data_IF_365461850029
#
_entry.id   IF_365461850029
#
_cell.length_a   1.000
_cell.length_b   1.000
_cell.length_c   1.000
_cell.angle_alpha   90.00
_cell.angle_beta   90.00
_cell.angle_gamma   90.00
#
_symmetry.space_group_name_H-M   'P 1'
#
loop_
_entity.id
_entity.type
_entity.pdbx_description
1 polymer ?
#
# COMPACT_ATOMS: atom_id res chain seq x y z
N UNK A 1 4.84 -9.42 20.96
CA UNK A 1 5.21 -9.19 20.40
C UNK A 1 4.95 -9.57 19.65
N UNK A 2 4.95 -9.10 18.85
CA UNK A 2 5.25 -9.75 17.68
C UNK A 2 5.85 -8.41 16.64
N UNK A 3 6.78 -9.16 15.81
CA UNK A 3 7.47 -8.62 15.21
C UNK A 3 6.52 -7.94 14.19
N UNK A 4 4.98 -8.57 13.29
CA UNK A 4 4.31 -8.00 12.73
C UNK A 4 3.79 -6.57 12.68
N UNK A 5 3.63 -6.38 14.14
CA UNK A 5 2.74 -4.95 14.78
C UNK A 5 4.03 -4.20 14.22
N UNK A 6 5.45 -4.21 14.55
CA UNK A 6 6.85 -3.08 14.17
C UNK A 6 6.71 -2.89 12.55
N UNK A 7 6.33 -4.20 11.32
CA UNK A 7 6.29 -4.07 10.45
C UNK A 7 5.23 -3.71 10.13
N UNK A 8 4.25 -3.33 10.68
CA UNK A 8 3.31 -2.91 9.87
C UNK A 8 3.98 -1.60 10.28
N UNK A 9 4.15 -1.00 11.16
CA UNK A 9 4.24 0.78 11.99
C UNK A 9 4.99 1.20 11.12
N UNK A 10 6.64 0.09 10.64
CA UNK A 10 7.40 0.84 9.72
C UNK A 10 6.86 0.78 8.18
N UNK A 11 6.04 0.08 7.77
CA UNK A 11 5.47 -0.17 6.46
C UNK A 11 4.84 1.69 6.32
N UNK A 12 3.77 1.70 7.35
CA UNK A 12 2.69 2.49 7.60
C UNK A 12 3.74 4.31 7.47
N UNK A 13 4.83 3.96 8.12
CA UNK A 13 5.75 5.42 8.25
C UNK A 13 6.36 5.33 7.11
N UNK A 14 6.82 4.47 6.26
CA UNK A 14 7.63 4.56 5.14
C UNK A 14 6.45 4.92 3.81
N UNK A 15 5.04 4.53 3.93
CA UNK A 15 4.36 4.98 2.70
C UNK A 15 2.70 5.28 3.58
N UNK A 16 3.14 6.75 4.20
CA UNK A 16 2.47 7.55 4.65
C UNK A 16 0.65 7.54 3.85
N UNK A 17 -0.16 7.76 4.08
CA UNK A 17 -1.14 7.50 2.96
C UNK A 17 -1.90 5.92 2.66
N UNK A 18 -1.10 4.84 3.75
CA UNK A 18 -1.72 3.85 3.45
C UNK A 18 -1.66 3.17 4.93
N UNK A 19 -3.01 2.10 4.95
CA UNK A 19 -3.20 1.64 6.12
C UNK A 19 -2.84 -0.28 5.42
N UNK A 20 -1.88 -0.15 6.26
CA UNK A 20 -1.83 -1.61 6.50
C UNK A 20 -1.77 -2.96 7.66
N UNK A 21 -1.95 -3.62 7.28
CA UNK A 21 -2.38 -4.96 8.31
C UNK A 21 -2.48 -6.44 7.33
N UNK A 22 -2.40 -7.74 8.44
CA UNK A 22 -2.35 -8.87 8.14
C UNK A 22 -3.77 -9.73 8.47
N UNK A 23 -3.77 -10.23 7.45
CA UNK A 23 -5.10 -11.16 7.41
C UNK A 23 -4.85 -12.32 8.20
N UNK A 24 -5.87 -12.93 8.77
CA UNK A 24 -5.79 -14.09 9.78
C UNK A 24 -5.45 -15.07 8.64
N UNK A 25 -5.26 -15.61 7.68
CA UNK A 25 -4.51 -16.12 6.76
C UNK A 25 -3.00 -15.56 6.42
N UNK A 26 -2.48 -14.82 6.72
CA UNK A 26 -1.10 -14.52 6.97
C UNK A 26 -0.91 -13.75 6.04
N UNK A 27 -2.13 -12.76 4.83
CA UNK A 27 -1.73 -12.16 3.35
C UNK A 27 -1.40 -11.12 4.38
N UNK A 28 -0.57 -10.02 3.87
CA UNK A 28 -0.63 -8.66 3.82
C UNK A 28 -1.29 -8.10 2.72
N UNK A 29 -2.13 -6.71 3.48
CA UNK A 29 -2.86 -6.07 2.75
C UNK A 29 -2.60 -4.42 3.03
N UNK A 30 -2.94 -3.64 2.29
CA UNK A 30 -2.68 -1.99 2.20
C UNK A 30 -3.89 -1.35 1.27
N UNK A 31 -4.13 -0.69 2.26
CA UNK A 31 -5.54 0.16 1.51
C UNK A 31 -4.97 1.93 1.67
N UNK A 32 -5.55 2.25 0.78
CA UNK A 32 -5.26 4.20 0.76
C UNK A 32 -6.55 4.78 2.03
N UNK A 33 -5.94 5.45 2.84
CA UNK A 33 -6.37 6.18 3.96
C UNK A 33 -7.24 7.48 3.34
N UNK A 34 -6.56 8.02 2.10
CA UNK A 34 -6.65 9.34 1.93
C UNK A 34 -8.11 9.35 0.56
N UNK A 35 -7.23 9.49 -0.03
CA UNK A 35 -8.48 10.07 -1.93
C UNK A 35 -8.62 9.04 -2.57
N UNK A 36 -9.81 8.35 -2.46
CA UNK A 36 -10.40 7.44 -3.43
C UNK A 36 -9.81 7.44 -5.01
N UNK A 37 -9.26 7.11 -5.74
CA UNK A 37 -8.76 6.84 -6.80
C UNK A 37 -10.47 7.63 -7.74
N UNK A 38 -9.72 8.40 -8.58
CA UNK A 38 -11.00 8.53 -9.55
C UNK A 38 -11.05 7.67 -10.96
N UNK A 39 -12.10 8.06 -11.79
CA UNK A 39 -12.36 7.62 -12.88
C UNK A 39 -11.46 7.39 -13.76
N UNK A 40 -10.64 9.02 -13.97
CA UNK A 40 -9.66 9.03 -14.74
C UNK A 40 -8.31 8.37 -14.38
N UNK A 41 -8.07 7.50 -13.10
CA UNK A 41 -7.10 7.49 -12.74
C UNK A 41 -6.62 5.89 -13.06
N UNK A 42 -8.39 5.20 -13.66
CA UNK A 42 -7.97 3.42 -13.91
C UNK A 42 -7.09 3.24 -14.99
N UNK A 43 -6.50 3.91 -15.36
CA UNK A 43 -5.90 3.76 -16.75
C UNK A 43 -4.29 4.24 -16.34
N UNK A 44 -4.26 4.54 -15.26
CA UNK A 44 -3.02 5.12 -14.30
C UNK A 44 -2.26 3.69 -14.18
N UNK A 45 -2.67 2.83 -13.58
CA UNK A 45 -2.48 1.41 -12.81
C UNK A 45 -2.63 1.94 -11.29
N UNK A 46 -3.25 2.69 -10.47
CA UNK A 46 -3.59 3.08 -9.35
C UNK A 46 -4.30 2.71 -9.25
N UNK A 47 -4.41 2.24 -7.58
CA UNK A 47 -5.38 1.39 -7.09
C UNK A 47 -5.58 1.74 -5.51
N UNK A 48 -6.67 0.98 -5.01
CA UNK A 48 -6.94 1.46 -3.93
C UNK A 48 -6.77 0.18 -2.72
N UNK A 49 -6.64 -0.94 -3.32
CA UNK A 49 -5.81 -1.53 -2.10
C UNK A 49 -5.10 -2.72 -2.80
N UNK A 50 -3.96 -3.52 -1.90
CA UNK A 50 -3.14 -3.80 -2.60
C UNK A 50 -3.09 -4.89 -1.37
N UNK A 51 -2.58 -6.36 -2.06
CA UNK A 51 -2.47 -7.48 -0.95
C UNK A 51 -1.04 -8.36 -1.42
N UNK A 52 -0.62 -8.97 -0.96
CA UNK A 52 0.80 -9.94 -1.15
C UNK A 52 0.22 -11.03 -0.64
N UNK A 53 1.83 -11.95 -0.60
CA UNK A 53 1.73 -13.12 0.39
C UNK A 53 3.11 -12.60 1.63
N UNK A 54 3.92 -11.64 0.77
CA UNK A 54 4.75 -11.51 1.58
C UNK A 54 5.18 -10.01 1.71
N UNK A 55 6.04 -9.59 3.24
CA UNK A 55 6.14 -8.10 3.06
C UNK A 55 6.73 -7.92 1.73
N UNK A 56 7.67 -8.12 1.58
CA UNK A 56 8.76 -7.47 0.50
C UNK A 56 7.95 -7.42 -0.92
N UNK A 57 6.99 -8.20 -0.70
CA UNK A 57 6.26 -7.91 -2.51
C UNK A 57 5.03 -6.79 -2.44
N UNK A 58 4.44 -6.56 -1.00
CA UNK A 58 3.85 -5.41 -0.98
C UNK A 58 4.57 -4.15 -0.98
N UNK A 59 5.88 -4.35 -0.13
CA UNK A 59 6.56 -3.29 0.07
C UNK A 59 6.96 -2.49 -1.76
N UNK A 60 7.30 -3.89 -2.58
CA UNK A 60 7.41 -3.19 -4.11
C UNK A 60 6.01 -2.84 -4.81
N UNK A 61 4.75 -3.23 -4.49
CA UNK A 61 3.61 -2.91 -4.80
C UNK A 61 3.50 -1.39 -4.34
N UNK A 62 3.63 -1.27 -3.56
CA UNK A 62 3.56 0.50 -3.00
C UNK A 62 4.57 1.29 -3.13
N UNK A 63 5.82 0.97 -3.67
CA UNK A 63 6.81 1.96 -4.12
C UNK A 63 6.29 2.26 -5.48
N UNK A 64 6.23 1.10 -6.11
CA UNK A 64 5.12 1.41 -7.68
C UNK A 64 4.42 2.25 -7.35
N UNK A 65 3.21 2.00 -6.62
CA UNK A 65 1.73 3.23 -6.24
C UNK A 65 2.35 4.87 -6.24
N UNK A 66 3.81 4.96 -5.21
CA UNK A 66 3.73 5.81 -4.90
C UNK A 66 4.56 6.46 -6.26
N UNK A 67 5.53 5.87 -6.97
CA UNK A 67 5.44 6.54 -8.23
C UNK A 67 4.89 6.82 -9.23
N UNK A 68 3.47 6.01 -9.46
CA UNK A 68 2.70 6.76 -9.64
C UNK A 68 2.06 7.94 -9.38
N UNK A 69 1.78 7.99 -8.18
CA UNK A 69 1.32 8.90 -7.44
C UNK A 69 2.34 10.24 -7.66
N UNK A 70 3.56 10.30 -7.68
CA UNK A 70 4.42 11.62 -7.88
C UNK A 70 4.10 11.55 -9.80
N UNK A 71 3.83 10.78 -10.54
CA UNK A 71 4.19 11.33 -11.71
C UNK A 71 2.82 12.05 -12.27
N UNK A 72 2.01 11.69 -11.56
CA UNK A 72 0.61 12.10 -11.41
C UNK A 72 0.55 13.86 -10.90
N UNK A 73 1.06 13.85 -10.01
CA UNK A 73 1.26 15.32 -9.25
C UNK A 73 1.79 15.75 -10.05
N UNK A 74 2.90 15.83 -10.75
CA UNK A 74 3.31 16.96 -11.63
C UNK A 74 3.03 17.10 -13.30
#
# INVERSE_FOLDING_TARGET
>A
MTGWDERIELLEAEFPGWHIWRSNAGRWWATRTGAVPRRDDLGTGRVMTLDADEETDLRGQLAAQVGLDSEIET
#
